data_IF_759096095859
#
_entry.id   IF_759096095859
#
_cell.length_a   1.000
_cell.length_b   1.000
_cell.length_c   1.000
_cell.angle_alpha   90.00
_cell.angle_beta   90.00
_cell.angle_gamma   90.00
#
_symmetry.space_group_name_H-M   'P 1'
#
loop_
_entity.id
_entity.type
_entity.pdbx_description
1 polymer ?
#
# COMPACT_ATOMS: atom_id res chain seq x y z
N UNK A 1 -34.66 10.41 -3.95
CA UNK A 1 -33.99 8.70 -4.22
C UNK A 1 -34.39 7.89 -5.36
N UNK A 2 -33.61 7.87 -6.75
CA UNK A 2 -33.52 6.41 -7.21
C UNK A 2 -32.19 5.69 -6.84
N UNK A 3 -32.09 4.21 -6.50
CA UNK A 3 -31.15 4.19 -5.96
C UNK A 3 -29.79 3.57 -7.58
N UNK A 4 -28.92 4.10 -7.80
CA UNK A 4 -28.05 3.60 -8.16
C UNK A 4 -27.31 2.03 -7.81
N UNK A 5 -27.86 1.48 -9.03
CA UNK A 5 -26.87 -0.49 -8.92
C UNK A 5 -25.74 -0.14 -9.71
N UNK A 6 -25.26 -0.72 -8.31
CA UNK A 6 -23.73 -0.42 -8.73
C UNK A 6 -23.27 -1.59 -10.51
N UNK A 7 -22.61 -0.86 -11.39
CA UNK A 7 -21.98 -1.55 -12.51
C UNK A 7 -20.85 -1.86 -12.40
N UNK A 8 -20.42 -3.52 -12.29
CA UNK A 8 -19.61 -4.01 -12.27
C UNK A 8 -18.76 -3.88 -13.51
N UNK A 9 -17.64 -3.04 -14.27
CA UNK A 9 -16.62 -3.49 -15.26
C UNK A 9 -15.50 -3.97 -14.80
N UNK A 10 -15.38 -5.24 -15.41
CA UNK A 10 -14.44 -6.23 -15.08
C UNK A 10 -13.69 -5.49 -16.34
N UNK A 11 -12.09 -4.80 -16.71
CA UNK A 11 -11.44 -4.82 -17.12
C UNK A 11 -10.23 -6.03 -17.41
N UNK A 12 -10.76 -7.01 -18.21
CA UNK A 12 -9.80 -8.02 -18.88
C UNK A 12 -8.54 -7.51 -19.33
N UNK A 13 -7.65 -7.37 -19.10
CA UNK A 13 -6.66 -7.06 -20.28
C UNK A 13 -6.23 -8.63 -21.12
N UNK A 14 -6.78 -8.91 -22.17
CA UNK A 14 -5.88 -9.95 -22.81
C UNK A 14 -5.77 -9.73 -23.86
N UNK A 15 -4.55 -9.66 -24.51
CA UNK A 15 -3.89 -9.36 -25.90
C UNK A 15 -5.09 -10.28 -26.70
N UNK A 16 -5.24 -9.45 -27.44
CA UNK A 16 -5.91 -10.00 -28.83
C UNK A 16 -7.32 -11.10 -29.33
N UNK A 17 -8.25 -10.45 -29.19
CA UNK A 17 -9.31 -11.05 -29.27
C UNK A 17 -10.92 -10.12 -29.50
N UNK A 18 -11.99 -9.68 -29.82
CA UNK A 18 -12.76 -8.98 -30.70
C UNK A 18 -13.65 -8.87 -28.49
N UNK A 19 -14.25 -7.61 -28.32
CA UNK A 19 -14.80 -7.02 -27.52
C UNK A 19 -16.24 -7.38 -27.24
N UNK A 20 -16.93 -7.62 -26.76
CA UNK A 20 -18.08 -8.16 -26.39
C UNK A 20 -18.90 -7.71 -25.16
N UNK A 21 -19.42 -6.79 -25.36
CA UNK A 21 -20.32 -5.97 -24.42
C UNK A 21 -21.91 -6.83 -24.05
N UNK A 22 -22.04 -7.51 -23.58
CA UNK A 22 -23.35 -8.12 -23.12
C UNK A 22 -24.34 -7.37 -21.94
N UNK A 23 -24.84 -6.83 -22.78
CA UNK A 23 -26.17 -5.90 -21.92
C UNK A 23 -26.97 -7.12 -21.51
N UNK A 24 -27.13 -7.09 -19.99
CA UNK A 24 -28.18 -7.62 -19.52
C UNK A 24 -28.77 -6.68 -18.74
N UNK A 25 -29.90 -6.40 -19.39
CA UNK A 25 -30.91 -5.43 -18.70
C UNK A 25 -31.72 -6.27 -17.79
N UNK A 26 -31.53 -6.22 -16.02
CA UNK A 26 -32.75 -6.35 -15.15
C UNK A 26 -33.63 -5.93 -15.28
N UNK A 27 -35.04 -6.06 -15.87
CA UNK A 27 -36.10 -5.34 -16.02
C UNK A 27 -36.78 -6.00 -14.64
N UNK A 28 -36.79 -4.49 -13.73
CA UNK A 28 -37.96 -4.15 -12.83
C UNK A 28 -39.26 -4.97 -13.18
N UNK A 29 -39.84 -5.65 -12.60
CA UNK A 29 -41.05 -6.44 -13.01
C UNK A 29 -42.49 -6.29 -12.07
N UNK A 30 -42.73 -4.97 -11.97
CA UNK A 30 -44.22 -4.50 -11.39
C UNK A 30 -45.15 -5.06 -11.66
N UNK A 31 -45.50 -5.96 -10.51
CA UNK A 31 -46.41 -6.62 -10.70
C UNK A 31 -47.57 -6.31 -11.38
N UNK A 32 -48.39 -7.02 -12.41
CA UNK A 32 -49.62 -6.56 -12.82
C UNK A 32 -50.32 -8.10 -13.26
N UNK A 33 -51.16 -8.56 -12.90
CA UNK A 33 -51.84 -9.70 -12.59
C UNK A 33 -53.03 -9.02 -13.39
N UNK A 34 -53.66 -10.32 -14.85
CA UNK A 34 -55.19 -10.16 -15.10
C UNK A 34 -55.10 -11.43 -16.13
N UNK A 35 -55.16 -12.45 -15.98
CA UNK A 35 -56.19 -13.26 -16.83
C UNK A 35 -55.73 -12.89 -18.64
N UNK A 36 -56.35 -14.41 -18.95
CA UNK A 36 -57.00 -14.47 -20.86
C UNK A 36 -56.48 -15.54 -21.53
N UNK A 37 -57.09 -16.46 -21.36
CA UNK A 37 -56.24 -17.38 -22.14
C UNK A 37 -57.15 -17.41 -23.66
N UNK A 38 -56.53 -17.59 -24.67
CA UNK A 38 -56.91 -17.26 -26.55
C UNK A 38 -55.88 -16.96 -27.18
N UNK A 39 -55.08 -18.43 -28.15
CA UNK A 39 -55.28 -18.31 -29.70
C UNK A 39 -54.27 -17.25 -30.74
N UNK A 40 -53.36 -17.64 -31.45
CA UNK A 40 -53.50 -17.46 -32.75
C UNK A 40 -52.88 -16.35 -32.92
N UNK A 41 -51.26 -16.56 -33.24
CA UNK A 41 -50.64 -15.65 -34.82
C UNK A 41 -50.15 -14.43 -34.72
N UNK A 42 -48.91 -14.22 -34.47
CA UNK A 42 -47.93 -13.72 -35.56
C UNK A 42 -46.70 -13.13 -35.02
N UNK A 43 -46.03 -14.16 -35.80
CA UNK A 43 -44.27 -14.07 -35.92
C UNK A 43 -44.61 -11.84 -36.22
N UNK A 44 -44.15 -11.30 -35.02
CA UNK A 44 -43.38 -10.20 -35.32
C UNK A 44 -41.56 -10.22 -35.06
N UNK A 45 -41.04 -9.94 -35.89
CA UNK A 45 -39.77 -9.80 -36.37
C UNK A 45 -39.04 -8.75 -34.92
N UNK A 46 -38.39 -8.98 -34.00
CA UNK A 46 -38.07 -7.91 -33.41
C UNK A 46 -36.73 -7.45 -34.01
N UNK A 47 -36.79 -6.13 -33.84
CA UNK A 47 -36.09 -4.64 -34.40
C UNK A 47 -34.42 -5.24 -34.30
N UNK A 48 -33.43 -5.86 -35.06
CA UNK A 48 -32.23 -6.15 -34.42
C UNK A 48 -31.67 -4.83 -34.24
N UNK A 49 -31.50 -4.40 -33.12
CA UNK A 49 -30.47 -3.04 -32.95
C UNK A 49 -29.10 -3.60 -33.05
N UNK A 50 -28.63 -4.87 -33.92
CA UNK A 50 -27.17 -4.91 -34.12
C UNK A 50 -26.49 -3.87 -34.86
N UNK A 51 -26.56 -2.51 -34.32
CA UNK A 51 -25.73 -1.54 -35.02
C UNK A 51 -24.35 -1.98 -34.78
N UNK A 52 -23.91 -2.81 -35.14
CA UNK A 52 -22.46 -2.74 -35.55
C UNK A 52 -21.61 -1.56 -35.44
N UNK A 53 -20.96 -1.10 -34.41
CA UNK A 53 -20.09 0.04 -34.52
C UNK A 53 -18.86 -0.12 -35.34
N UNK A 54 -19.01 -0.24 -36.41
CA UNK A 54 -17.54 -0.56 -37.40
C UNK A 54 -16.30 0.42 -37.45
N UNK A 55 -17.30 1.73 -37.08
CA UNK A 55 -15.74 2.97 -36.60
C UNK A 55 -14.39 2.56 -36.18
N UNK A 56 -14.96 2.16 -34.92
CA UNK A 56 -13.75 1.51 -34.18
C UNK A 56 -12.38 0.80 -34.78
N UNK A 57 -13.26 0.33 -36.28
CA UNK A 57 -11.70 -0.91 -36.70
C UNK A 57 -11.45 -0.15 -38.10
N UNK A 58 -11.90 1.09 -38.04
CA UNK A 58 -11.20 1.98 -39.54
C UNK A 58 -10.20 2.84 -38.80
N UNK A 59 -9.93 3.34 -37.28
CA UNK A 59 -9.31 4.53 -36.81
C UNK A 59 -8.19 3.83 -35.93
N UNK A 60 -8.40 2.18 -36.12
CA UNK A 60 -7.40 1.02 -35.44
C UNK A 60 -6.17 1.27 -36.15
N UNK A 61 -6.37 0.89 -37.52
CA UNK A 61 -5.03 1.35 -38.60
C UNK A 61 -4.27 1.71 -38.90
N UNK A 62 -4.61 3.67 -38.19
CA UNK A 62 -3.56 4.45 -38.73
C UNK A 62 -3.06 5.38 -37.93
N UNK A 63 -3.24 4.94 -36.33
CA UNK A 63 -3.06 5.70 -35.35
C UNK A 63 -1.50 4.39 -34.94
N UNK A 64 -0.63 5.40 -34.94
CA UNK A 64 0.66 4.84 -33.66
C UNK A 64 0.14 4.44 -32.31
N UNK A 65 0.41 3.27 -31.59
CA UNK A 65 -0.11 2.68 -30.45
C UNK A 65 0.17 3.52 -29.28
N UNK A 66 1.89 4.28 -29.26
CA UNK A 66 1.60 5.45 -28.08
C UNK A 66 0.78 7.18 -28.11
N UNK A 67 0.17 7.36 -29.73
CA UNK A 67 -0.79 8.31 -29.74
C UNK A 67 -2.20 7.59 -29.48
N UNK A 68 -2.54 6.27 -29.03
CA UNK A 68 -3.44 5.82 -29.30
C UNK A 68 -3.42 6.08 -27.48
N UNK A 69 -2.64 5.57 -27.36
CA UNK A 69 -2.37 5.43 -25.56
C UNK A 69 -2.37 7.01 -24.82
N UNK A 70 -2.14 8.07 -25.53
CA UNK A 70 -2.01 9.15 -25.39
C UNK A 70 -3.40 9.95 -25.14
N UNK A 71 -3.87 9.76 -26.25
CA UNK A 71 -5.65 9.97 -25.96
C UNK A 71 -6.24 9.59 -25.33
N UNK A 72 -6.35 7.74 -25.00
CA UNK A 72 -7.07 7.52 -24.24
C UNK A 72 -6.72 7.68 -22.61
N UNK A 73 -5.45 8.22 -22.17
CA UNK A 73 -5.01 8.76 -20.74
C UNK A 73 -5.75 9.77 -20.92
N UNK A 74 -5.60 11.20 -21.92
CA UNK A 74 -6.21 12.25 -21.81
C UNK A 74 -7.99 11.89 -21.73
N UNK A 75 -8.51 11.30 -22.04
CA UNK A 75 -9.88 10.84 -21.77
C UNK A 75 -9.76 10.54 -20.35
N UNK A 76 -9.00 9.62 -20.01
CA UNK A 76 -9.77 9.10 -18.33
C UNK A 76 -8.73 10.30 -17.66
N UNK A 77 -7.94 11.29 -17.82
CA UNK A 77 -8.05 11.86 -16.68
C UNK A 77 -9.09 12.95 -16.84
N UNK A 78 -9.52 14.13 -17.94
CA UNK A 78 -9.89 15.00 -18.67
C UNK A 78 -11.20 14.86 -18.65
N UNK A 79 -12.08 13.85 -18.79
CA UNK A 79 -12.88 14.44 -19.16
C UNK A 79 -14.12 13.51 -18.07
N UNK A 80 -15.33 14.62 -18.13
CA UNK A 80 -16.57 14.84 -16.76
C UNK A 80 -16.61 12.94 -16.53
N UNK A 81 -17.29 12.39 -17.61
CA UNK A 81 -17.44 10.93 -17.18
C UNK A 81 -16.48 10.46 -16.89
N UNK A 82 -15.19 10.21 -16.33
CA UNK A 82 -14.33 9.44 -15.86
C UNK A 82 -13.39 10.74 -14.24
N UNK A 83 -14.70 11.64 -13.89
CA UNK A 83 -14.52 12.03 -12.61
C UNK A 83 -14.49 10.81 -11.65
N UNK A 84 -13.76 11.04 -10.42
CA UNK A 84 -13.08 10.46 -9.42
C UNK A 84 -14.67 10.79 -8.90
N UNK A 85 -16.07 10.19 -8.56
CA UNK A 85 -16.88 10.56 -7.80
C UNK A 85 -16.94 9.25 -6.36
N UNK A 86 -16.44 7.93 -6.53
CA UNK A 86 -16.08 7.44 -5.12
C UNK A 86 -14.48 7.01 -4.37
N UNK A 87 -14.51 7.54 -3.38
CA UNK A 87 -12.83 7.81 -2.84
C UNK A 87 -12.18 6.23 -3.19
N UNK A 88 -12.77 5.28 -3.24
CA UNK A 88 -12.11 3.99 -2.73
C UNK A 88 -10.86 3.14 -3.61
N UNK A 89 -11.48 3.48 -5.51
CA UNK A 89 -11.07 2.58 -6.32
C UNK A 89 -10.50 3.67 -7.49
N UNK A 90 -11.04 4.77 -7.50
CA UNK A 90 -10.93 5.58 -9.02
C UNK A 90 -9.64 6.21 -9.40
N UNK A 91 -8.71 7.09 -8.40
CA UNK A 91 -7.42 7.49 -8.58
C UNK A 91 -6.42 6.50 -8.67
N UNK A 92 -6.88 5.22 -8.08
CA UNK A 92 -5.46 4.01 -8.11
C UNK A 92 -5.65 3.68 -9.57
N UNK A 93 -7.06 3.58 -10.16
CA UNK A 93 -6.39 3.29 -11.66
C UNK A 93 -6.05 4.57 -12.58
N UNK A 94 -5.95 5.51 -12.06
CA UNK A 94 -5.65 6.50 -12.47
C UNK A 94 -4.50 6.94 -12.88
N UNK A 95 -3.41 6.54 -11.34
CA UNK A 95 -2.14 5.96 -11.01
C UNK A 95 -2.05 4.91 -11.85
N UNK A 96 -2.44 3.86 -11.98
CA UNK A 96 -1.92 2.42 -12.42
C UNK A 96 -1.85 3.16 -14.40
N UNK A 97 -2.58 3.57 -14.70
CA UNK A 97 -2.69 4.03 -16.36
C UNK A 97 -1.50 5.28 -16.67
N UNK A 98 -0.68 6.08 -15.62
CA UNK A 98 0.27 6.91 -15.75
C UNK A 98 1.34 6.53 -15.87
N UNK A 99 1.45 4.76 -14.98
CA UNK A 99 2.85 4.43 -15.51
C UNK A 99 2.71 4.28 -16.57
N UNK A 100 2.38 4.39 -17.89
CA UNK A 100 2.77 4.03 -19.37
C UNK A 100 3.55 5.23 -19.85
N UNK A 101 3.11 6.45 -18.87
CA UNK A 101 4.04 7.52 -19.73
C UNK A 101 5.47 7.67 -19.26
N UNK A 102 5.20 7.18 -17.75
CA UNK A 102 6.46 6.61 -17.32
C UNK A 102 7.34 5.59 -18.08
N UNK A 103 7.49 4.82 -18.42
CA UNK A 103 8.03 4.00 -19.26
C UNK A 103 8.08 4.49 -20.89
N UNK A 104 7.38 5.59 -21.31
CA UNK A 104 7.71 6.13 -22.15
C UNK A 104 8.89 7.16 -22.05
N UNK A 105 9.27 7.70 -21.11
CA UNK A 105 10.28 8.52 -20.68
C UNK A 105 9.33 10.26 -21.07
N UNK A 106 7.68 10.24 -20.98
CA UNK A 106 6.80 11.05 -21.13
C UNK A 106 6.59 12.27 -20.10
N UNK A 107 7.67 12.59 -19.95
CA UNK A 107 7.64 13.43 -18.28
C UNK A 107 6.53 14.57 -18.09
N UNK A 108 6.27 15.40 -19.46
CA UNK A 108 5.97 16.40 -19.41
C UNK A 108 4.42 16.32 -19.24
N UNK A 109 3.43 15.47 -20.10
CA UNK A 109 2.62 14.51 -20.25
C UNK A 109 2.16 14.24 -18.38
N UNK A 110 3.21 13.47 -18.22
CA UNK A 110 3.27 13.26 -16.55
C UNK A 110 3.04 13.93 -15.77
N UNK A 111 3.77 15.29 -15.75
CA UNK A 111 3.76 16.08 -14.62
C UNK A 111 2.41 16.94 -15.30
N UNK A 112 1.75 17.15 -15.78
CA UNK A 112 0.48 17.73 -16.23
C UNK A 112 -0.55 16.85 -15.49
N UNK A 113 -0.39 15.68 -15.99
CA UNK A 113 -1.82 14.52 -15.22
C UNK A 113 -1.80 14.55 -13.71
N UNK A 114 -0.87 14.37 -13.14
CA UNK A 114 -0.49 14.32 -11.87
C UNK A 114 -0.93 16.02 -11.40
N UNK A 115 -0.53 17.05 -12.06
CA UNK A 115 -1.02 18.55 -11.56
C UNK A 115 -2.67 18.14 -11.69
N UNK A 116 -3.32 17.81 -12.55
CA UNK A 116 -4.82 17.32 -12.67
C UNK A 116 -5.73 16.49 -11.52
N UNK A 117 -4.71 15.72 -11.40
CA UNK A 117 -5.23 14.55 -9.97
C UNK A 117 -4.88 15.15 -8.77
N UNK A 118 -4.05 16.32 -8.76
CA UNK A 118 -3.67 17.13 -7.24
C UNK A 118 -5.11 17.80 -7.68
N UNK A 119 -5.18 18.62 -8.58
CA UNK A 119 -6.57 19.83 -8.62
C UNK A 119 -7.90 18.69 -8.23
N UNK A 120 -7.79 17.76 -9.03
CA UNK A 120 -9.35 16.74 -8.59
C UNK A 120 -9.62 16.14 -6.88
N UNK A 121 -8.48 15.83 -6.49
CA UNK A 121 -8.23 15.73 -5.18
C UNK A 121 -8.56 16.87 -4.49
N UNK A 122 -8.30 18.12 -4.76
CA UNK A 122 -8.31 18.94 -3.93
C UNK A 122 -9.73 19.44 -3.51
N UNK A 123 -10.87 19.16 -4.69
CA UNK A 123 -12.24 19.40 -4.70
C UNK A 123 -12.79 18.71 -3.63
N UNK A 124 -12.15 17.31 -3.01
CA UNK A 124 -12.79 16.18 -2.73
C UNK A 124 -12.65 16.80 -0.96
N UNK A 125 -13.96 16.14 -0.24
CA UNK A 125 -14.39 16.71 0.83
C UNK A 125 -13.46 16.15 1.93
N UNK A 126 -13.20 16.73 3.13
CA UNK A 126 -12.05 16.30 4.08
C UNK A 126 -12.06 14.99 4.62
N UNK A 127 -13.38 14.61 4.63
CA UNK A 127 -14.07 13.34 4.99
C UNK A 127 -12.44 12.00 3.97
N UNK A 128 -12.95 12.13 3.00
CA UNK A 128 -12.62 11.58 2.08
C UNK A 128 -10.88 11.28 2.15
N UNK A 129 -10.22 12.54 2.40
CA UNK A 129 -8.59 12.44 1.68
C UNK A 129 -8.11 12.04 1.99
N UNK A 130 -8.01 11.43 3.79
CA UNK A 130 -7.38 10.27 4.36
C UNK A 130 -7.55 8.97 3.25
N UNK A 131 -8.75 8.38 2.57
CA UNK A 131 -8.65 7.44 2.09
C UNK A 131 -8.10 7.78 1.07
N UNK A 132 -8.34 8.54 0.02
CA UNK A 132 -7.59 9.08 -1.21
C UNK A 132 -6.28 9.34 -1.37
N UNK A 133 -5.78 9.72 -0.33
CA UNK A 133 -4.31 10.30 -0.43
C UNK A 133 -3.29 8.80 -0.18
N UNK A 134 -4.02 8.03 0.49
CA UNK A 134 -3.42 6.88 1.12
C UNK A 134 -3.39 5.99 0.11
N UNK A 135 -4.26 5.42 -0.41
CA UNK A 135 -4.53 4.53 -2.09
C UNK A 135 -3.72 5.18 -2.89
N UNK A 136 -3.99 6.61 -3.14
CA UNK A 136 -3.29 7.07 -4.17
C UNK A 136 -1.76 6.81 -4.16
N UNK A 137 -1.42 7.13 -3.02
CA UNK A 137 0.50 7.53 -2.32
C UNK A 137 1.12 5.86 -2.26
N UNK A 138 -0.02 5.22 -1.69
CA UNK A 138 0.18 3.53 -1.91
C UNK A 138 0.41 2.97 -3.77
N UNK A 139 -0.47 3.61 -4.32
CA UNK A 139 -0.15 2.87 -5.85
C UNK A 139 0.97 3.82 -6.48
N UNK A 140 0.83 5.07 -6.17
CA UNK A 140 1.96 5.52 -7.03
C UNK A 140 3.68 4.35 -6.39
N UNK A 141 3.61 4.42 -5.43
CA UNK A 141 4.59 2.94 -4.82
C UNK A 141 4.15 2.08 -5.35
N UNK A 142 3.99 1.37 -5.36
CA UNK A 142 3.51 -0.04 -6.22
C UNK A 142 3.69 0.00 -7.97
N UNK A 143 3.50 1.75 -8.38
CA UNK A 143 3.79 1.25 -9.86
C UNK A 143 5.32 1.76 -10.01
N UNK A 144 6.18 2.45 -8.79
CA UNK A 144 7.34 2.61 -8.86
C UNK A 144 7.79 4.29 -9.12
N UNK A 145 6.58 4.93 -8.84
CA UNK A 145 6.37 6.41 -9.21
C UNK A 145 6.72 6.63 -7.79
N UNK A 146 7.47 6.88 -6.90
CA UNK A 146 8.03 7.09 -5.49
C UNK A 146 8.15 8.86 -5.58
N UNK A 147 8.73 9.38 -6.86
CA UNK A 147 8.47 10.92 -6.29
C UNK A 147 7.51 11.87 -6.58
N UNK A 148 6.44 10.78 -7.35
CA UNK A 148 4.86 11.48 -7.31
C UNK A 148 4.28 11.68 -5.93
N UNK A 149 4.69 9.87 -5.26
CA UNK A 149 3.80 9.72 -3.91
C UNK A 149 4.47 11.04 -2.97
N UNK A 150 5.74 11.08 -2.82
CA UNK A 150 6.78 12.34 -2.04
C UNK A 150 5.85 13.54 -2.65
N UNK A 151 5.59 14.11 -3.65
CA UNK A 151 5.10 15.50 -4.00
C UNK A 151 3.33 15.30 -3.43
N UNK A 152 2.95 14.33 -3.36
CA UNK A 152 1.34 13.95 -3.13
C UNK A 152 1.32 14.01 -1.42
N UNK A 153 2.79 13.32 -0.57
CA UNK A 153 2.81 13.64 0.32
C UNK A 153 2.81 15.09 0.78
N UNK A 154 4.04 16.19 0.22
CA UNK A 154 4.25 17.59 0.41
C UNK A 154 2.63 18.34 0.12
N UNK A 155 2.06 17.59 -0.58
CA UNK A 155 0.74 18.53 -1.15
C UNK A 155 -0.41 18.22 -0.10
N UNK A 156 -0.81 17.29 0.31
CA UNK A 156 -1.37 16.74 1.55
C UNK A 156 -1.09 17.84 2.95
N UNK A 157 0.26 17.46 3.00
CA UNK A 157 0.64 18.43 4.39
C UNK A 157 0.46 20.23 4.12
N UNK A 158 0.53 20.43 2.91
CA UNK A 158 0.18 21.79 3.38
C UNK A 158 -1.51 22.16 2.79
N UNK A 159 -2.06 21.15 2.85
CA UNK A 159 -3.73 21.05 2.94
C UNK A 159 -4.08 20.91 4.33
N UNK A 160 -3.29 20.15 5.37
CA UNK A 160 -3.49 19.56 6.32
C UNK A 160 -3.42 20.62 7.55
N UNK A 161 -2.34 21.25 7.01
CA UNK A 161 -2.48 22.80 8.00
C UNK A 161 -2.95 23.60 7.84
N UNK A 162 -3.68 24.32 6.82
CA UNK A 162 -4.60 24.98 6.21
C UNK A 162 -5.47 24.26 7.44
N UNK A 163 -6.53 23.52 7.13
CA UNK A 163 -7.29 22.44 7.46
C UNK A 163 -7.30 22.78 9.33
N UNK A 164 -5.90 22.65 9.97
CA UNK A 164 -5.85 22.56 11.11
C UNK A 164 -6.64 23.74 12.09
N UNK A 165 -6.72 24.75 11.37
CA UNK A 165 -7.10 26.16 11.86
C UNK A 165 -8.77 25.99 12.05
N UNK A 166 -9.39 24.99 11.68
CA UNK A 166 -10.78 24.92 11.45
C UNK A 166 -11.50 23.80 12.22
N UNK A 167 -10.45 22.12 12.51
CA UNK A 167 -10.93 21.46 12.99
C UNK A 167 -9.98 21.27 14.49
N UNK A 168 -10.52 20.25 14.86
CA UNK A 168 -10.15 19.95 16.20
C UNK A 168 -8.31 18.72 16.22
N UNK A 169 -8.05 19.10 17.37
CA UNK A 169 -6.72 18.01 17.32
C UNK A 169 -6.86 16.55 16.87
N UNK A 170 -7.76 16.21 17.84
CA UNK A 170 -8.18 14.92 17.37
C UNK A 170 -8.54 14.54 16.43
N UNK A 171 -9.17 15.38 15.14
CA UNK A 171 -9.63 14.53 14.15
C UNK A 171 -8.33 15.01 12.80
N UNK A 172 -7.76 15.88 13.24
CA UNK A 172 -6.31 16.25 12.50
C UNK A 172 -5.85 15.24 12.60
N UNK A 173 -5.31 14.90 14.17
CA UNK A 173 -3.97 13.48 14.43
C UNK A 173 -3.78 12.99 13.59
N UNK A 174 -5.32 11.90 13.29
CA UNK A 174 -5.57 10.88 12.30
C UNK A 174 -4.87 11.23 10.93
N UNK A 175 -5.44 12.25 10.05
CA UNK A 175 -4.53 12.55 8.76
C UNK A 175 -3.23 12.68 9.20
N UNK A 176 -2.59 13.30 10.01
CA UNK A 176 -1.08 13.59 10.24
C UNK A 176 -0.71 12.08 10.35
N UNK A 177 -1.46 10.94 10.99
CA UNK A 177 -1.07 9.68 11.09
C UNK A 177 -0.68 9.24 9.62
N UNK A 178 -1.70 9.63 9.05
CA UNK A 178 -1.68 8.68 7.39
C UNK A 178 -0.84 9.60 6.56
N UNK A 179 -0.39 10.90 6.64
CA UNK A 179 0.45 11.74 6.00
C UNK A 179 1.61 11.15 6.48
N UNK A 180 2.50 10.71 7.52
CA UNK A 180 3.23 10.33 8.15
C UNK A 180 3.84 8.78 6.70
N UNK A 181 3.10 7.93 6.75
CA UNK A 181 2.56 6.85 6.03
C UNK A 181 3.21 7.25 4.50
N UNK A 182 2.26 8.14 4.15
CA UNK A 182 2.31 8.56 2.54
C UNK A 182 3.93 9.17 2.18
N UNK A 183 3.81 9.50 3.42
CA UNK A 183 6.03 10.36 3.51
C UNK A 183 6.79 9.01 3.25
N UNK A 184 6.42 7.91 3.52
CA UNK A 184 6.55 6.54 3.61
C UNK A 184 6.69 5.93 2.17
N UNK A 185 5.46 5.99 1.70
CA UNK A 185 5.54 5.90 0.22
C UNK A 185 6.37 6.45 -1.03
N UNK A 186 7.03 7.69 -0.40
CA UNK A 186 7.89 8.28 -1.27
C UNK A 186 9.61 8.07 -0.60
N UNK A 187 9.47 6.97 0.04
CA UNK A 187 11.06 6.94 0.86
C UNK A 187 11.59 8.31 1.55
N UNK A 188 10.65 9.02 2.38
CA UNK A 188 10.76 10.27 2.51
C UNK A 188 10.56 9.90 4.42
N UNK A 189 11.61 9.40 4.76
CA UNK A 189 11.14 8.55 6.49
C UNK A 189 11.78 10.31 6.86
N UNK A 190 12.52 11.29 6.62
CA UNK A 190 12.36 11.90 7.41
C UNK A 190 12.00 12.99 7.57
N UNK A 191 10.88 13.35 6.22
CA UNK A 191 9.44 14.06 6.69
C UNK A 191 8.56 13.00 7.58
N UNK A 192 8.51 11.93 7.48
CA UNK A 192 7.73 10.79 7.94
C UNK A 192 7.81 11.13 9.43
N UNK A 193 8.91 10.92 10.07
CA UNK A 193 9.06 11.26 11.38
C UNK A 193 9.08 12.59 12.11
N UNK A 194 9.35 13.75 11.42
CA UNK A 194 8.86 14.80 11.60
C UNK A 194 7.35 15.00 11.62
N UNK A 195 6.77 15.09 10.68
CA UNK A 195 5.49 14.95 10.73
C UNK A 195 5.04 14.19 12.01
N UNK A 196 4.95 12.62 12.51
CA UNK A 196 4.81 12.07 13.38
C UNK A 196 5.21 13.02 14.93
N UNK A 197 6.21 13.14 15.01
CA UNK A 197 7.02 14.16 16.41
C UNK A 197 6.06 15.53 16.74
N UNK A 198 5.71 15.90 14.86
CA UNK A 198 4.88 17.20 15.10
C UNK A 198 3.97 17.84 15.89
N UNK A 199 2.85 16.63 15.02
CA UNK A 199 1.66 16.17 15.20
C UNK A 199 0.86 15.18 15.70
N UNK A 200 1.63 14.46 15.94
CA UNK A 200 1.24 12.85 16.47
C UNK A 200 1.46 12.55 18.08
N UNK A 201 1.37 13.25 19.08
CA UNK A 201 1.66 12.73 20.25
C UNK A 201 1.59 11.29 20.36
N UNK A 202 2.66 10.74 21.16
CA UNK A 202 2.82 9.66 21.52
C UNK A 202 2.54 8.32 20.27
N UNK A 203 3.10 8.73 18.65
CA UNK A 203 3.43 7.85 17.69
C UNK A 203 3.48 6.73 17.81
N UNK A 204 3.14 5.62 17.40
CA UNK A 204 3.26 4.02 17.57
C UNK A 204 5.03 3.86 16.74
N UNK A 205 5.97 3.72 17.46
CA UNK A 205 7.11 3.96 17.08
C UNK A 205 7.47 2.63 15.89
N UNK A 206 6.96 1.32 16.17
CA UNK A 206 6.42 0.42 15.40
C UNK A 206 6.38 0.93 13.67
N UNK A 207 5.50 1.64 13.52
CA UNK A 207 5.57 2.32 12.14
C UNK A 207 6.69 2.80 11.28
N UNK A 208 7.67 3.69 12.35
CA UNK A 208 8.85 4.16 12.05
C UNK A 208 10.10 3.64 11.96
N UNK A 209 9.99 2.12 12.66
CA UNK A 209 10.59 1.41 12.13
C UNK A 209 10.61 0.62 10.94
N UNK A 210 9.37 0.00 10.90
CA UNK A 210 8.72 -0.43 9.50
C UNK A 210 9.00 0.58 8.22
N UNK A 211 9.40 1.88 8.41
CA UNK A 211 9.55 2.62 7.67
C UNK A 211 10.75 2.87 6.90
N UNK A 212 11.72 2.82 8.14
CA UNK A 212 12.83 2.83 7.48
C UNK A 212 13.29 1.46 7.42
N UNK A 213 12.87 0.26 7.43
CA UNK A 213 13.23 -1.30 7.07
C UNK A 213 12.88 -1.09 5.70
N UNK A 214 11.69 -0.74 5.31
CA UNK A 214 11.08 -0.10 3.63
C UNK A 214 12.41 0.89 2.87
N UNK A 215 12.52 1.41 3.78
CA UNK A 215 13.63 2.72 2.80
C UNK A 215 14.90 2.05 2.86
N UNK A 216 15.20 1.04 3.47
CA UNK A 216 16.74 0.28 3.52
C UNK A 216 17.24 1.15 5.08
N UNK A 217 17.07 2.09 5.96
CA UNK A 217 18.22 2.76 6.67
C UNK A 217 18.09 1.88 7.63
N UNK A 218 18.84 0.51 7.85
CA UNK A 218 19.07 -0.34 9.00
C UNK A 218 19.07 0.41 10.17
N UNK A 219 20.25 1.33 9.98
CA UNK A 219 20.85 1.71 11.19
C UNK A 219 19.80 2.43 12.32
N UNK A 220 19.35 3.47 11.56
CA UNK A 220 18.23 4.37 12.04
C UNK A 220 16.88 2.93 12.72
N UNK A 221 16.63 2.16 11.87
CA UNK A 221 15.49 1.30 12.18
C UNK A 221 16.17 0.79 13.62
N UNK A 222 17.29 -0.13 13.74
CA UNK A 222 18.20 -0.61 14.65
C UNK A 222 18.47 0.41 15.75
N UNK A 223 18.61 1.93 15.71
CA UNK A 223 18.84 2.47 16.93
C UNK A 223 17.30 3.00 17.72
N UNK A 224 16.32 2.87 16.58
CA UNK A 224 14.87 3.51 17.51
C UNK A 224 14.44 1.45 17.92
N UNK A 225 14.74 0.41 17.63
CA UNK A 225 14.13 -0.77 18.40
C UNK A 225 14.85 -1.17 19.10
N UNK A 226 16.24 -0.90 19.24
CA UNK A 226 17.41 -1.09 20.42
C UNK A 226 16.51 0.13 21.56
N UNK A 227 16.34 1.26 21.60
CA UNK A 227 15.63 1.75 22.41
C UNK A 227 14.49 1.79 22.98
N UNK A 228 13.83 0.77 22.33
CA UNK A 228 11.96 0.70 21.98
C UNK A 228 12.54 -0.44 23.27
N UNK A 229 13.59 -1.49 22.99
CA UNK A 229 13.72 -2.95 23.97
C UNK A 229 13.02 -3.83 23.01
N UNK A 230 12.62 -3.54 21.34
CA UNK A 230 11.44 -4.36 20.85
C UNK A 230 11.98 -5.72 20.45
N UNK A 231 11.06 -6.81 20.60
CA UNK A 231 11.71 -7.95 19.90
C UNK A 231 10.71 -8.74 19.13
N UNK A 232 10.66 -9.20 17.81
CA UNK A 232 10.11 -9.59 16.89
C UNK A 232 10.12 -9.53 15.60
N UNK A 233 9.05 -9.49 14.51
CA UNK A 233 9.67 -9.51 13.35
C UNK A 233 10.50 -8.86 12.73
N UNK A 234 10.32 -7.27 12.75
CA UNK A 234 11.43 -6.45 12.74
C UNK A 234 13.39 -6.95 13.25
N UNK A 235 12.78 -6.95 14.55
CA UNK A 235 14.44 -7.40 14.99
C UNK A 235 14.87 -8.65 13.86
N UNK A 236 13.92 -9.92 13.56
CA UNK A 236 14.24 -10.66 12.35
C UNK A 236 15.06 -10.17 11.32
N UNK A 237 14.46 -9.37 11.18
CA UNK A 237 14.56 -8.70 9.34
C UNK A 237 15.97 -7.79 9.76
N UNK A 238 16.24 -7.11 11.02
CA UNK A 238 17.80 -6.18 10.99
C UNK A 238 18.77 -7.48 11.77
N UNK A 239 18.53 -8.73 12.23
CA UNK A 239 19.43 -9.66 12.06
C UNK A 239 19.73 -9.84 10.54
N UNK A 240 18.74 -9.94 10.09
CA UNK A 240 19.34 -10.74 8.54
C UNK A 240 20.05 -9.44 7.54
N UNK A 241 19.55 -8.20 7.64
CA UNK A 241 20.11 -7.16 6.89
C UNK A 241 21.26 -6.44 7.12
N UNK A 242 21.47 -6.57 8.66
CA UNK A 242 23.00 -5.90 9.68
C UNK A 242 23.86 -7.05 9.70
N UNK A 243 23.31 -8.05 9.75
CA UNK A 243 24.57 -9.43 9.49
C UNK A 243 24.78 -9.63 8.32
N UNK A 244 24.62 -8.98 7.17
CA UNK A 244 25.03 -9.76 5.95
C UNK A 244 26.83 -10.01 5.99
N UNK A 245 27.28 -9.35 7.02
CA UNK A 245 28.69 -9.60 6.97
C UNK A 245 29.60 -9.17 8.49
N UNK A 246 30.03 -9.55 8.68
CA UNK A 246 31.25 -9.61 10.25
C UNK A 246 31.66 -8.01 10.34
N UNK A 247 30.81 -7.26 11.03
CA UNK A 247 30.99 -5.93 11.94
C UNK A 247 30.68 -5.79 13.11
N UNK A 248 31.06 -4.35 13.67
CA UNK A 248 31.03 -4.04 15.23
C UNK A 248 29.43 -3.61 15.11
N UNK A 249 28.02 -3.40 14.18
CA UNK A 249 27.00 -3.48 14.01
C UNK A 249 26.39 -4.35 14.48
N UNK A 250 26.66 -5.76 13.52
CA UNK A 250 26.34 -6.92 14.02
C UNK A 250 26.26 -7.68 14.76
N UNK A 251 27.76 -7.42 15.17
CA UNK A 251 28.26 -7.92 16.54
C UNK A 251 27.05 -7.89 17.55
N UNK A 252 26.90 -6.44 18.40
CA UNK A 252 26.41 -5.04 18.66
C UNK A 252 24.81 -5.79 18.58
N UNK A 253 24.65 -5.73 17.61
CA UNK A 253 22.97 -6.11 17.63
C UNK A 253 22.66 -7.65 17.80
N UNK A 254 23.53 -8.61 17.47
CA UNK A 254 23.01 -10.09 18.60
C UNK A 254 23.26 -9.67 19.56
N UNK A 255 24.23 -9.21 20.53
CA UNK A 255 24.42 -8.84 22.29
C UNK A 255 23.25 -8.26 22.38
N UNK A 256 22.60 -7.36 21.67
CA UNK A 256 21.44 -6.80 22.22
C UNK A 256 20.17 -7.62 22.13
N UNK A 257 19.79 -8.66 20.90
CA UNK A 257 19.24 -9.56 20.82
C UNK A 257 19.23 -10.72 21.93
N UNK A 258 20.56 -11.00 22.36
CA UNK A 258 20.78 -12.02 23.36
C UNK A 258 20.46 -11.70 24.75
N UNK A 259 20.57 -10.41 24.55
CA UNK A 259 20.70 -9.83 25.93
C UNK A 259 18.94 -9.20 26.53
N UNK A 260 18.49 -8.89 25.53
CA UNK A 260 16.71 -8.78 25.98
C UNK A 260 16.29 -9.77 25.75
N UNK A 261 16.53 -11.24 25.20
CA UNK A 261 15.79 -12.19 25.43
C UNK A 261 16.82 -13.20 26.92
N UNK A 262 17.23 -12.69 27.17
CA UNK A 262 17.58 -12.83 29.29
C UNK A 262 16.87 -12.52 30.08
N UNK A 263 16.42 -10.97 29.74
CA UNK A 263 15.30 -10.59 30.55
C UNK A 263 13.61 -10.59 30.29
N UNK A 264 13.42 -11.74 29.38
CA UNK A 264 12.05 -12.12 29.07
C UNK A 264 11.74 -13.09 29.89
N UNK A 265 10.69 -14.00 29.75
CA UNK A 265 10.16 -15.23 30.63
C UNK A 265 11.07 -16.15 30.15
N UNK A 266 11.20 -16.94 30.33
CA UNK A 266 12.07 -18.26 30.04
C UNK A 266 11.62 -18.90 29.08
N UNK A 267 12.43 -19.30 27.80
CA UNK A 267 12.60 -19.83 26.34
C UNK A 267 11.11 -21.20 26.38
N UNK A 268 10.27 -21.21 25.98
CA UNK A 268 9.97 -22.46 26.26
C UNK A 268 9.58 -23.23 24.78
N UNK A 269 9.16 -24.60 24.78
CA UNK A 269 9.05 -25.14 23.64
C UNK A 269 8.33 -24.58 22.67
N UNK A 270 7.14 -23.69 23.13
CA UNK A 270 5.93 -23.32 22.49
C UNK A 270 5.99 -21.82 22.69
N UNK A 271 7.48 -21.04 22.68
CA UNK A 271 7.84 -19.66 22.83
C UNK A 271 7.99 -19.32 21.12
N UNK A 272 7.48 -19.28 20.07
CA UNK A 272 7.78 -19.08 18.61
C UNK A 272 8.70 -17.90 18.48
N UNK A 273 8.17 -16.53 19.36
CA UNK A 273 9.22 -15.63 19.17
C UNK A 273 10.93 -16.04 19.78
N UNK A 274 10.81 -16.15 21.24
CA UNK A 274 12.18 -16.41 21.45
C UNK A 274 12.85 -17.15 20.62
N UNK A 275 12.70 -18.38 20.17
CA UNK A 275 12.95 -19.72 19.61
C UNK A 275 13.63 -18.87 18.10
N UNK A 276 12.76 -18.26 17.26
CA UNK A 276 12.76 -17.69 15.95
C UNK A 276 14.23 -16.43 16.32
N UNK A 277 14.26 -15.77 17.05
CA UNK A 277 15.69 -15.05 17.49
C UNK A 277 16.62 -15.67 17.80
N UNK A 278 16.78 -16.80 18.40
CA UNK A 278 18.09 -17.79 18.69
C UNK A 278 18.45 -18.41 17.43
N UNK A 279 17.32 -18.96 16.79
CA UNK A 279 17.77 -19.71 15.46
C UNK A 279 18.21 -18.94 14.20
N UNK A 280 17.55 -17.32 14.33
CA UNK A 280 18.20 -16.56 13.31
C UNK A 280 20.06 -16.18 14.03
N UNK A 281 20.18 -16.35 14.87
CA UNK A 281 21.67 -15.45 15.23
C UNK A 281 22.23 -16.97 15.23
N UNK A 282 22.06 -18.12 15.47
CA UNK A 282 22.66 -19.35 15.24
C UNK A 282 23.14 -19.27 13.55
N UNK A 283 21.98 -18.82 12.80
CA UNK A 283 22.11 -19.06 11.38
C UNK A 283 23.39 -17.97 10.54
N UNK A 284 22.87 -16.98 11.58
CA UNK A 284 24.12 -16.10 10.96
C UNK A 284 25.56 -16.62 11.68
N UNK A 285 25.50 -17.11 12.96
CA UNK A 285 27.04 -17.59 13.43
C UNK A 285 27.89 -18.28 12.25
N UNK A 286 26.49 -19.04 11.92
CA UNK A 286 27.06 -20.55 10.66
C UNK A 286 27.38 -20.08 9.01
N UNK A 287 26.53 -18.94 8.75
CA UNK A 287 26.61 -18.22 7.61
C UNK A 287 28.00 -17.79 7.27
N UNK A 288 28.18 -16.97 9.05
CA UNK A 288 29.15 -16.14 8.50
C UNK A 288 31.08 -16.81 8.95
N UNK A 289 30.63 -18.06 9.02
CA UNK A 289 31.63 -19.33 9.46
C UNK A 289 32.48 -18.02 11.17
N UNK A 290 31.79 -17.53 11.89
CA UNK A 290 32.13 -16.73 13.59
C UNK A 290 31.75 -17.59 14.43
N UNK A 291 32.34 -17.38 15.43
CA UNK A 291 31.92 -17.77 16.86
C UNK A 291 31.16 -17.13 17.80
N UNK A 292 31.07 -16.75 18.27
CA UNK A 292 30.06 -15.89 19.77
C UNK A 292 30.80 -15.17 20.55
N UNK A 293 31.10 -14.40 20.73
CA UNK A 293 32.25 -13.53 21.72
C UNK A 293 31.61 -13.49 22.86
N UNK A 294 32.95 -13.51 23.96
CA UNK A 294 32.60 -13.82 25.13
C UNK A 294 31.78 -13.60 25.59
N UNK A 295 31.02 -12.65 25.80
CA UNK A 295 30.34 -12.06 26.56
C UNK A 295 28.87 -12.89 25.78
N UNK A 296 28.60 -12.73 24.39
CA UNK A 296 27.90 -13.45 23.62
C UNK A 296 27.71 -15.12 24.40
N UNK A 297 28.95 -15.71 24.08
CA UNK A 297 28.86 -17.02 25.62
C UNK A 297 27.84 -17.23 26.03
N UNK A 298 28.63 -16.05 26.94
CA UNK A 298 27.77 -16.26 28.67
C UNK A 298 26.25 -15.85 28.55
N UNK A 299 25.92 -15.30 27.72
CA UNK A 299 24.75 -14.71 27.43
C UNK A 299 23.72 -15.60 26.72
N UNK A 300 24.66 -16.70 25.87
CA UNK A 300 23.86 -17.88 25.42
C UNK A 300 23.70 -19.20 26.46
N UNK A 301 24.86 -19.44 27.20
CA UNK A 301 24.84 -19.99 28.37
C UNK A 301 23.82 -19.94 29.77
N UNK A 302 23.62 -18.83 30.11
CA UNK A 302 22.70 -18.10 30.62
C UNK A 302 20.97 -18.58 29.98
N UNK A 303 20.69 -18.43 28.66
CA UNK A 303 19.79 -18.66 28.13
C UNK A 303 19.46 -20.37 27.99
N UNK A 304 20.46 -21.29 27.94
CA UNK A 304 20.58 -22.47 28.32
C UNK A 304 20.11 -23.22 29.39
N UNK A 305 20.78 -22.46 30.86
CA UNK A 305 20.65 -22.70 32.13
C UNK A 305 19.31 -22.66 32.24
N UNK A 306 18.64 -21.52 32.18
CA UNK A 306 16.69 -20.94 32.30
C UNK A 306 16.15 -21.84 31.99
N UNK A 307 15.93 -22.40 30.58
CA UNK A 307 15.64 -22.79 29.56
C UNK A 307 15.73 -24.56 30.60
N UNK A 308 16.78 -25.07 30.79
CA UNK A 308 17.25 -26.39 31.63
C UNK A 308 15.68 -26.32 33.12
N UNK A 309 16.46 -25.09 33.70
CA UNK A 309 15.81 -24.86 35.54
C UNK A 309 14.10 -25.50 35.11
N UNK A 310 13.19 -25.05 33.98
CA UNK A 310 11.92 -25.00 34.27
C UNK A 310 11.93 -26.51 34.14
N UNK A 311 12.14 -27.34 34.25
CA UNK A 311 11.89 -28.48 34.10
C UNK A 311 11.82 -29.33 35.19
N UNK A 312 12.64 -28.89 36.40
CA UNK A 312 12.74 -29.44 37.72
C UNK A 312 11.57 -28.85 38.77
N UNK A 313 10.66 -27.23 38.03
CA UNK A 313 9.54 -26.92 38.86
C UNK A 313 8.25 -27.39 38.70
N UNK A 314 8.23 -28.40 37.75
CA UNK A 314 6.96 -29.01 37.04
C UNK A 314 7.05 -31.04 37.74
N UNK A 315 7.27 -31.40 38.43
CA UNK A 315 7.19 -32.68 39.60
C UNK A 315 7.14 -32.79 40.43
#
# INVERSE_FOLDING_TARGET
MPCFTAMRAEIALMSGSAFAVTHHAFSSGAGRTSDGNGSHASTLKSPSYTKSVSWQHYLLNSLNEVELMRKRLAFLMTAPEYACYDSQYCYEDKVSALKILYRHHDNELMDKYFTTLLKEISNQPLEDWDIIISNTGEKFSEVGLTKYAQHLASFAEEFYIKEQKSHSESEMRGLFSSLAELYSFGNDTASANRVFHQHVPAFNTDHMIQYFINAKEWNNARELLIKEEMLGMHNLILLENICMQKNAECMAHITFTLNKLTTQPAITKIDSVGNEQLYQIGKIYHKLEIKPEPEQQVLIQSLYDRASGSASATQ
#
